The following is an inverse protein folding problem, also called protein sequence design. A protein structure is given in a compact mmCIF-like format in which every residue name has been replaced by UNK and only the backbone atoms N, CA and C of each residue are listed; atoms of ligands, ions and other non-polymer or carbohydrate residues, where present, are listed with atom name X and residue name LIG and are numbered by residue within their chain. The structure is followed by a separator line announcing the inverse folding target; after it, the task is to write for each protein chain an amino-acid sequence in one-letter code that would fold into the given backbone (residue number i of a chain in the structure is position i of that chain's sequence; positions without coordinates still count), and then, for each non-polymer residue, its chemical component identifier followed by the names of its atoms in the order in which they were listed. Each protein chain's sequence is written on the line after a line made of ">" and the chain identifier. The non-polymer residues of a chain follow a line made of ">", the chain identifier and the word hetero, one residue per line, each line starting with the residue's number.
data_IF_198603165664
#
_entry.id   IF_198603165664
#
_cell.length_a   1.000
_cell.length_b   1.000
_cell.length_c   1.000
_cell.angle_alpha   90.00
_cell.angle_beta   90.00
_cell.angle_gamma   90.00
#
_symmetry.space_group_name_H-M   'P 1'
#
loop_
_entity.id
_entity.type
_entity.pdbx_description
1 polymer ?
#
# COMPACT_ATOMS: atom_id res chain seq x y z
N UNK A 1 -81.62 20.28 -13.53
CA UNK A 1 -81.77 19.88 -12.70
C UNK A 1 -79.93 19.86 -12.14
N UNK A 2 -78.99 20.70 -11.53
CA UNK A 2 -78.06 20.52 -11.13
C UNK A 2 -77.56 21.54 -9.75
N UNK A 3 -77.34 20.83 -9.06
CA UNK A 3 -76.65 21.16 -7.43
C UNK A 3 -77.23 19.84 -6.16
N UNK A 4 -75.96 19.25 -6.00
CA UNK A 4 -75.73 18.79 -5.08
C UNK A 4 -74.41 18.15 -4.78
N UNK A 5 -73.31 18.87 -4.75
CA UNK A 5 -72.20 18.22 -5.05
C UNK A 5 -71.10 19.14 -4.67
N UNK A 6 -71.08 20.35 -4.23
CA UNK A 6 -70.22 20.83 -3.57
C UNK A 6 -70.07 21.04 -1.59
N UNK A 7 -71.29 20.45 -1.38
CA UNK A 7 -71.06 20.43 0.75
C UNK A 7 -70.22 19.56 1.33
N UNK A 8 -69.81 17.92 0.19
CA UNK A 8 -69.04 17.11 1.10
C UNK A 8 -67.85 17.11 0.84
N UNK A 9 -67.43 18.36 -0.28
CA UNK A 9 -65.86 17.79 -0.64
C UNK A 9 -65.31 19.18 0.55
N UNK A 10 -66.43 20.26 1.06
CA UNK A 10 -65.46 21.29 1.88
C UNK A 10 -65.67 20.90 3.42
N UNK A 11 -66.32 19.72 3.85
CA UNK A 11 -66.49 18.87 4.87
C UNK A 11 -65.18 18.37 5.31
N UNK A 12 -64.84 17.39 4.10
CA UNK A 12 -63.76 16.69 4.33
C UNK A 12 -62.14 17.11 4.41
N UNK A 13 -62.15 18.54 3.95
CA UNK A 13 -60.91 19.26 4.12
C UNK A 13 -60.58 19.86 5.33
N UNK A 14 -61.77 20.04 6.15
CA UNK A 14 -61.61 20.63 7.84
C UNK A 14 -61.18 19.67 8.07
N UNK A 15 -61.67 18.27 8.24
CA UNK A 15 -61.68 17.28 9.06
C UNK A 15 -60.00 17.19 9.21
N UNK A 16 -59.57 16.98 7.97
CA UNK A 16 -57.53 16.31 7.79
C UNK A 16 -56.80 17.52 8.09
N UNK A 17 -57.66 19.04 8.06
CA UNK A 17 -56.55 20.39 8.22
C UNK A 17 -56.75 20.02 10.39
N UNK A 18 -57.48 19.84 10.34
CA UNK A 18 -57.60 19.45 12.55
C UNK A 18 -56.83 18.05 12.78
N UNK A 19 -56.96 16.91 12.02
CA UNK A 19 -56.12 15.94 12.22
C UNK A 19 -54.94 16.41 12.09
N UNK A 20 -53.77 17.29 11.34
CA UNK A 20 -52.44 17.19 11.13
C UNK A 20 -52.44 18.83 12.40
N UNK A 21 -53.65 19.43 13.11
CA UNK A 21 -53.16 20.46 13.89
C UNK A 21 -52.43 19.31 15.17
N UNK A 22 -52.84 18.37 15.58
CA UNK A 22 -53.00 17.32 16.70
C UNK A 22 -51.76 16.26 16.52
N UNK A 23 -51.39 16.31 15.45
CA UNK A 23 -50.07 15.60 14.82
C UNK A 23 -48.75 16.18 15.14
N UNK A 24 -48.79 17.52 15.45
CA UNK A 24 -47.61 18.54 15.28
C UNK A 24 -47.43 18.99 17.15
N UNK A 25 -48.15 17.86 17.67
CA UNK A 25 -47.64 18.93 19.21
C UNK A 25 -47.05 17.57 19.81
N UNK A 26 -46.56 16.44 19.59
CA UNK A 26 -46.14 15.16 19.91
C UNK A 26 -44.78 14.71 19.55
N UNK A 27 -43.89 15.71 18.90
CA UNK A 27 -42.19 15.81 19.22
C UNK A 27 -41.53 17.34 19.63
N UNK A 28 -42.13 17.23 21.14
CA UNK A 28 -41.07 17.97 21.76
C UNK A 28 -39.59 17.60 22.44
N UNK A 29 -38.96 17.32 21.86
CA UNK A 29 -37.61 17.21 22.50
C UNK A 29 -37.23 16.66 23.63
N UNK A 30 -36.68 15.47 23.77
CA UNK A 30 -35.46 15.39 24.69
C UNK A 30 -34.13 15.96 24.68
N UNK A 31 -34.51 17.31 25.39
CA UNK A 31 -33.33 18.25 25.55
C UNK A 31 -33.22 17.44 27.16
N UNK A 32 -32.03 16.31 27.83
CA UNK A 32 -30.97 15.67 28.46
C UNK A 32 -30.72 17.43 28.85
N UNK A 33 -31.37 17.98 29.40
CA UNK A 33 -31.21 19.35 30.66
C UNK A 33 -30.26 18.34 32.06
N UNK A 34 -28.90 18.57 31.56
CA UNK A 34 -28.14 18.31 33.12
C UNK A 34 -28.17 19.11 34.22
N UNK A 35 -29.50 18.71 35.19
CA UNK A 35 -30.10 19.82 36.19
C UNK A 35 -28.92 20.30 37.38
N UNK A 36 -28.62 21.11 37.10
CA UNK A 36 -27.76 21.67 38.01
C UNK A 36 -28.21 22.61 39.09
N UNK A 37 -28.36 21.91 40.18
CA UNK A 37 -28.95 22.20 41.41
C UNK A 37 -27.91 23.25 42.08
N UNK A 38 -28.43 24.26 42.14
CA UNK A 38 -28.11 25.88 42.25
C UNK A 38 -29.32 25.65 44.16
N UNK A 39 -28.48 25.99 44.63
CA UNK A 39 -29.57 26.14 45.75
C UNK A 39 -29.66 27.50 46.65
N UNK A 40 -30.81 28.20 46.99
CA UNK A 40 -31.65 29.16 46.75
C UNK A 40 -30.36 30.13 48.02
N UNK A 41 -30.04 31.35 47.62
CA UNK A 41 -29.56 32.13 48.29
C UNK A 41 -30.47 33.35 49.01
N UNK A 42 -29.80 33.39 50.06
CA UNK A 42 -30.79 34.08 51.30
C UNK A 42 -30.39 36.14 50.64
N UNK A 43 -31.43 36.58 51.87
CA UNK A 43 -31.16 38.23 51.24
C UNK A 43 -30.07 38.85 51.60
N UNK A 44 -29.15 37.38 52.81
CA UNK A 44 -27.50 38.20 53.45
C UNK A 44 -26.70 37.80 52.45
N UNK A 45 -26.47 36.72 51.90
CA UNK A 45 -25.87 36.34 50.54
C UNK A 45 -25.45 37.42 49.23
N UNK A 46 -27.23 37.67 48.78
CA UNK A 46 -27.64 39.11 48.11
C UNK A 46 -26.80 40.39 48.36
N UNK A 47 -25.98 41.16 49.05
CA UNK A 47 -25.86 42.04 49.54
C UNK A 47 -24.35 41.82 49.96
N UNK A 48 -23.61 40.78 50.57
CA UNK A 48 -22.01 40.85 51.10
C UNK A 48 -21.54 39.61 50.34
N UNK A 49 -22.23 38.79 49.48
CA UNK A 49 -21.67 37.50 49.30
C UNK A 49 -20.60 37.76 47.92
N UNK A 50 -19.48 36.82 47.75
CA UNK A 50 -18.98 37.34 46.71
C UNK A 50 -19.27 36.11 45.42
N UNK A 51 -19.22 36.76 44.36
CA UNK A 51 -20.02 36.24 43.25
C UNK A 51 -18.32 35.17 43.09
N UNK A 52 -18.73 33.89 43.19
CA UNK A 52 -18.29 32.58 42.52
C UNK A 52 -18.87 31.45 42.48
N UNK A 53 -18.97 30.54 41.41
CA UNK A 53 -19.98 29.36 41.59
C UNK A 53 -19.34 28.34 42.09
N UNK A 54 -19.34 27.55 43.26
CA UNK A 54 -18.83 26.94 44.08
C UNK A 54 -19.45 25.52 43.44
N UNK A 55 -18.55 25.02 42.88
CA UNK A 55 -18.28 23.53 42.42
C UNK A 55 -18.47 22.59 43.52
N UNK A 56 -19.85 22.31 44.06
CA UNK A 56 -20.31 20.77 45.13
C UNK A 56 -19.92 19.54 43.99
N UNK A 57 -19.11 18.86 44.31
CA UNK A 57 -18.91 17.42 43.95
C UNK A 57 -19.72 16.23 44.39
N UNK A 58 -20.58 15.67 43.52
CA UNK A 58 -21.19 15.20 43.58
C UNK A 58 -21.55 14.14 44.60
N UNK A 59 -21.67 13.56 45.37
CA UNK A 59 -21.96 12.42 46.34
C UNK A 59 -21.46 11.03 45.39
N UNK A 60 -20.84 10.12 46.05
CA UNK A 60 -20.28 8.75 45.57
C UNK A 60 -21.37 7.84 45.43
N UNK A 61 -22.04 7.66 44.49
CA UNK A 61 -23.40 6.83 43.56
C UNK A 61 -23.31 5.56 45.15
N UNK A 62 -24.03 4.93 45.66
CA UNK A 62 -23.95 3.82 46.28
C UNK A 62 -23.19 2.65 45.14
N UNK A 63 -22.41 2.51 45.00
CA UNK A 63 -21.92 0.93 44.12
C UNK A 63 -22.52 -0.10 44.16
N UNK A 64 -23.92 -0.66 43.32
CA UNK A 64 -24.58 -1.33 43.25
C UNK A 64 -23.74 -2.79 43.39
N UNK A 65 -23.71 -3.54 44.93
CA UNK A 65 -23.22 -5.00 44.26
C UNK A 65 -23.75 -5.65 43.41
N UNK A 66 -23.33 -5.79 41.99
CA UNK A 66 -23.07 -6.55 41.20
C UNK A 66 -23.34 -7.94 42.05
N UNK A 67 -24.62 -8.51 42.20
CA UNK A 67 -24.29 -10.43 42.69
C UNK A 67 -23.43 -11.20 41.48
N UNK A 68 -22.87 -11.93 41.83
CA UNK A 68 -21.83 -13.09 41.36
C UNK A 68 -22.57 -13.58 40.16
N UNK A 69 -22.13 -13.86 39.14
CA UNK A 69 -23.27 -14.50 37.57
C UNK A 69 -23.28 -16.11 38.57
N UNK A 70 -24.21 -16.71 38.52
CA UNK A 70 -24.87 -18.17 38.99
C UNK A 70 -24.06 -18.77 37.30
N UNK A 71 -23.42 -19.70 37.94
CA UNK A 71 -22.43 -20.88 36.77
C UNK A 71 -23.90 -21.37 36.36
N UNK A 72 -24.06 -20.86 34.87
CA UNK A 72 -24.41 -21.89 33.94
C UNK A 72 -23.72 -23.12 33.61
N UNK A 73 -23.91 -24.34 33.65
CA UNK A 73 -23.21 -25.33 33.28
C UNK A 73 -23.29 -25.47 31.60
N UNK A 74 -22.38 -25.47 31.14
CA UNK A 74 -22.31 -25.75 29.23
C UNK A 74 -22.89 -27.08 29.38
N UNK A 75 -23.29 -27.82 28.26
CA UNK A 75 -23.38 -28.78 27.58
C UNK A 75 -22.00 -29.36 27.43
N UNK A 76 -21.36 -30.52 27.64
CA UNK A 76 -20.35 -31.00 26.74
C UNK A 76 -20.64 -31.97 25.55
N UNK A 77 -19.97 -30.81 24.78
CA UNK A 77 -19.69 -31.58 22.83
C UNK A 77 -18.44 -31.81 22.97
N UNK A 78 -18.02 -33.55 23.26
CA UNK A 78 -17.31 -33.82 23.01
C UNK A 78 -16.69 -33.86 21.83
N UNK A 79 -16.03 -33.67 20.95
CA UNK A 79 -15.08 -33.48 19.66
C UNK A 79 -14.91 -32.91 19.00
N UNK A 80 -13.38 -32.13 19.96
CA UNK A 80 -11.87 -31.15 19.08
C UNK A 80 -11.35 -32.23 18.30
N UNK A 81 -11.95 -32.05 17.12
CA UNK A 81 -10.70 -32.52 16.34
C UNK A 81 -9.24 -31.32 16.08
N UNK A 82 -8.22 -32.04 17.57
CA UNK A 82 -7.75 -30.38 17.13
C UNK A 82 -6.94 -30.61 16.33
N UNK A 83 -7.16 -29.80 14.75
CA UNK A 83 -6.26 -29.66 13.55
C UNK A 83 -5.46 -28.67 14.55
N UNK A 84 -3.88 -29.28 14.24
CA UNK A 84 -2.92 -28.90 14.89
C UNK A 84 -2.36 -27.71 13.64
N UNK A 85 -2.73 -26.88 13.44
CA UNK A 85 -2.29 -25.74 12.72
C UNK A 85 -0.61 -25.25 12.96
N UNK A 86 0.01 -25.97 12.23
CA UNK A 86 1.56 -25.70 12.10
C UNK A 86 1.72 -24.25 11.90
N UNK A 87 2.14 -23.19 13.12
CA UNK A 87 2.52 -22.51 13.13
C UNK A 87 3.59 -22.17 11.67
N UNK A 88 3.26 -21.12 10.59
CA UNK A 88 3.60 -20.94 9.34
C UNK A 88 5.13 -20.32 9.92
N UNK A 89 6.52 -20.47 9.27
CA UNK A 89 8.00 -20.26 9.75
C UNK A 89 7.58 -18.49 9.60
N UNK A 90 8.12 -18.23 10.48
CA UNK A 90 8.20 -16.68 10.72
C UNK A 90 9.05 -16.10 9.64
N UNK A 91 8.73 -15.06 8.78
CA UNK A 91 8.80 -14.56 7.70
C UNK A 91 10.45 -14.04 7.74
N UNK A 92 11.23 -14.28 7.07
CA UNK A 92 13.01 -13.87 7.06
C UNK A 92 13.08 -12.65 7.52
N UNK A 93 14.12 -12.03 8.29
CA UNK A 93 14.55 -10.96 8.69
C UNK A 93 14.51 -9.92 7.13
N UNK A 94 14.55 -9.20 7.19
CA UNK A 94 14.74 -7.67 6.47
C UNK A 94 16.59 -8.33 5.88
N UNK A 95 16.37 -8.06 4.09
CA UNK A 95 17.88 -7.76 3.91
C UNK A 95 18.39 -6.35 4.32
N UNK A 96 19.54 -6.12 4.60
CA UNK A 96 20.15 -5.27 5.48
C UNK A 96 20.74 -4.30 4.43
N UNK A 97 20.42 -3.10 4.48
CA UNK A 97 20.94 -2.08 3.36
C UNK A 97 22.07 -1.92 2.58
N UNK A 98 22.50 -1.63 1.89
CA UNK A 98 23.42 -1.03 1.50
C UNK A 98 23.86 0.34 1.69
N UNK A 99 25.17 0.39 2.22
CA UNK A 99 25.44 1.69 2.55
C UNK A 99 25.56 2.98 1.26
N UNK A 100 25.61 2.24 0.01
CA UNK A 100 25.01 3.18 -1.10
C UNK A 100 23.80 3.04 -1.62
N UNK A 101 22.76 2.36 -0.96
CA UNK A 101 21.33 1.79 -1.18
C UNK A 101 20.52 3.31 -2.01
N UNK A 102 19.61 3.35 -2.74
CA UNK A 102 18.95 4.76 -2.81
C UNK A 102 18.28 4.78 -1.99
N UNK A 103 18.06 6.04 -1.82
CA UNK A 103 17.19 6.65 -0.48
C UNK A 103 15.18 7.12 -1.38
N UNK A 104 14.12 6.67 -0.80
CA UNK A 104 12.85 6.67 -1.39
C UNK A 104 13.07 7.77 -0.33
N UNK A 105 12.52 9.01 -0.80
CA UNK A 105 12.17 9.98 0.57
C UNK A 105 10.65 10.09 0.26
N UNK A 106 9.68 9.94 0.87
CA UNK A 106 8.47 9.70 1.27
C UNK A 106 7.88 11.07 2.31
N UNK A 107 7.12 11.58 1.68
CA UNK A 107 6.38 12.89 2.56
C UNK A 107 4.95 13.32 2.59
N UNK A 108 4.40 14.16 3.61
CA UNK A 108 2.98 14.25 3.62
C UNK A 108 2.45 14.15 5.07
N UNK A 109 1.34 14.01 5.00
CA UNK A 109 0.31 13.88 6.45
C UNK A 109 0.48 12.19 6.33
N UNK A 110 -0.88 11.41 7.79
CA UNK A 110 -0.94 10.53 8.29
C UNK A 110 -0.70 9.13 6.64
N UNK A 111 -1.71 9.65 5.70
CA UNK A 111 -1.55 8.46 4.46
C UNK A 111 -0.33 8.35 3.69
N UNK A 112 0.48 9.41 3.85
CA UNK A 112 2.70 9.18 3.66
C UNK A 112 2.90 8.51 4.70
N UNK A 113 2.67 8.86 6.16
CA UNK A 113 3.00 7.67 6.84
C UNK A 113 2.87 6.20 6.65
N UNK A 114 1.31 6.13 6.48
CA UNK A 114 1.18 4.31 6.14
C UNK A 114 1.73 4.19 4.85
N UNK A 115 2.01 4.75 3.71
CA UNK A 115 2.63 4.50 2.52
C UNK A 115 4.02 4.31 2.60
N UNK A 116 5.02 5.29 3.53
CA UNK A 116 6.29 4.85 3.62
C UNK A 116 6.34 3.86 4.70
N UNK A 117 5.59 3.00 5.25
CA UNK A 117 5.63 2.03 6.34
C UNK A 117 5.01 0.76 5.10
N UNK A 118 4.28 1.06 3.98
CA UNK A 118 4.03 0.07 3.05
C UNK A 118 5.22 -0.18 2.29
N UNK A 119 5.96 0.67 1.64
CA UNK A 119 7.07 0.98 0.53
C UNK A 119 8.06 0.26 1.70
N UNK A 120 8.15 0.00 2.81
CA UNK A 120 9.87 -0.63 3.44
C UNK A 120 9.35 -2.13 3.44
N UNK A 121 8.23 -2.35 3.50
CA UNK A 121 7.90 -3.91 3.61
C UNK A 121 8.54 -4.26 1.78
N UNK A 122 7.43 -3.20 0.79
CA UNK A 122 7.67 -4.13 -0.33
C UNK A 122 8.93 -3.78 -1.01
N UNK A 123 10.07 -3.13 -0.55
CA UNK A 123 11.43 -3.35 -0.71
C UNK A 123 12.17 -3.48 0.22
N UNK A 124 11.41 -4.65 1.51
CA UNK A 124 12.37 -5.20 2.47
C UNK A 124 13.30 -5.84 1.73
N UNK A 125 13.06 -7.03 1.01
CA UNK A 125 14.19 -7.71 0.06
C UNK A 125 15.17 -7.02 -0.77
N UNK A 126 14.85 -5.98 -1.14
CA UNK A 126 15.84 -5.15 -1.82
C UNK A 126 16.47 -4.13 -1.36
N UNK A 127 18.10 -4.84 -0.92
CA UNK A 127 19.42 -4.19 0.14
C UNK A 127 19.93 -3.00 -0.82
N UNK A 128 19.55 -2.36 -1.83
CA UNK A 128 19.86 -1.24 -2.78
C UNK A 128 18.75 -0.48 -2.48
N UNK A 129 17.57 -0.63 -1.66
CA UNK A 129 16.74 1.15 -1.56
C UNK A 129 16.53 0.93 -0.26
N UNK A 130 16.71 1.92 0.45
CA UNK A 130 16.15 2.55 1.01
C UNK A 130 14.91 3.81 1.64
N UNK A 131 13.84 3.16 2.61
CA UNK A 131 12.63 3.89 2.20
C UNK A 131 12.90 4.94 3.54
N UNK A 132 13.16 6.43 3.24
CA UNK A 132 13.53 7.15 4.36
C UNK A 132 11.80 8.12 4.94
N UNK A 133 11.77 7.94 6.05
CA UNK A 133 9.97 8.39 5.86
C UNK A 133 10.04 9.43 7.04
N UNK A 134 9.64 11.01 6.13
CA UNK A 134 9.53 12.33 6.73
C UNK A 134 8.01 12.72 6.71
N UNK A 135 7.48 12.32 7.63
CA UNK A 135 5.85 12.23 7.51
C UNK A 135 5.68 13.65 8.79
N UNK A 136 4.53 14.48 8.94
CA UNK A 136 3.67 14.81 10.17
C UNK A 136 2.55 14.69 9.84
N UNK A 137 1.64 13.57 11.07
CA UNK A 137 0.45 13.11 10.50
C UNK A 137 -0.62 14.08 10.60
N UNK A 138 -0.75 15.20 11.32
CA UNK A 138 -2.21 16.17 11.37
C UNK A 138 -2.00 17.17 10.19
N UNK A 139 -0.70 17.23 9.82
CA UNK A 139 0.16 18.25 8.27
C UNK A 139 -0.97 17.93 7.20
N UNK A 140 -0.57 19.48 6.52
CA UNK A 140 -1.37 19.31 5.03
C UNK A 140 -0.69 20.63 4.43
N UNK A 141 -1.10 20.90 3.07
CA UNK A 141 -0.64 22.30 2.56
C UNK A 141 -1.57 23.40 3.23
N UNK A 142 -2.66 22.95 3.85
CA UNK A 142 -3.21 24.06 4.31
C UNK A 142 -3.00 24.89 5.37
N UNK A 143 -2.38 24.66 6.59
CA UNK A 143 -2.22 24.94 7.27
C UNK A 143 -0.81 25.20 7.46
N UNK A 144 0.27 26.11 7.07
CA UNK A 144 1.17 26.43 7.31
C UNK A 144 1.86 26.98 8.69
N UNK A 145 0.84 27.30 9.18
CA UNK A 145 1.13 27.74 10.96
C UNK A 145 1.65 26.44 11.64
N UNK A 146 0.75 25.60 11.44
CA UNK A 146 1.20 23.95 11.88
C UNK A 146 2.12 23.40 11.36
N UNK A 147 2.47 23.09 10.27
CA UNK A 147 3.60 22.83 9.46
C UNK A 147 3.73 22.94 8.25
N UNK A 148 4.67 23.97 7.76
CA UNK A 148 4.67 24.29 6.77
C UNK A 148 5.94 23.27 6.00
N UNK A 149 5.10 22.67 5.13
CA UNK A 149 5.97 21.80 4.06
C UNK A 149 7.26 22.42 3.16
N UNK A 150 6.74 23.68 2.51
CA UNK A 150 6.87 24.62 1.35
C UNK A 150 8.33 25.13 2.42
N UNK A 151 8.67 25.38 3.35
CA UNK A 151 9.72 25.94 4.73
C UNK A 151 10.79 24.75 4.52
N UNK A 152 10.25 23.42 5.08
CA UNK A 152 10.65 22.55 5.47
C UNK A 152 11.27 21.39 4.28
N UNK A 153 11.02 21.39 3.50
CA UNK A 153 11.38 20.49 2.08
C UNK A 153 12.69 20.32 1.45
N UNK A 154 12.54 21.76 1.61
CA UNK A 154 14.63 22.07 1.24
C UNK A 154 15.66 21.40 1.82
N UNK A 155 15.43 21.76 3.52
CA UNK A 155 16.16 21.22 4.35
C UNK A 155 16.63 19.47 4.13
N UNK A 156 14.88 18.92 4.49
CA UNK A 156 14.85 17.65 4.13
C UNK A 156 15.42 17.21 2.82
N UNK A 157 15.70 17.97 2.09
CA UNK A 157 16.42 17.25 0.84
C UNK A 157 17.94 17.05 0.63
N UNK A 158 18.51 18.76 1.47
CA UNK A 158 19.60 18.67 1.49
C UNK A 158 20.16 17.25 2.40
N UNK A 159 19.30 17.40 3.64
CA UNK A 159 19.79 16.05 4.64
C UNK A 159 19.69 14.61 4.54
N UNK A 160 18.77 14.63 3.31
CA UNK A 160 18.38 13.10 3.12
C UNK A 160 19.04 12.68 1.78
N UNK A 161 19.18 13.52 0.86
CA UNK A 161 19.48 13.22 -0.34
C UNK A 161 19.28 12.01 -1.25
N UNK A 162 17.95 12.53 -1.53
CA UNK A 162 17.10 11.25 -1.87
C UNK A 162 17.01 10.96 -3.19
N UNK A 163 16.92 9.95 -3.60
CA UNK A 163 17.15 9.21 -5.32
C UNK A 163 15.45 9.80 -5.86
N UNK A 164 14.42 9.44 -5.28
CA UNK A 164 13.71 9.89 -5.60
C UNK A 164 12.62 10.06 -4.02
N UNK A 165 11.74 10.99 -4.61
CA UNK A 165 10.81 11.44 -4.03
C UNK A 165 9.25 11.24 -4.14
N UNK A 166 8.62 11.01 -3.10
CA UNK A 166 7.19 10.43 -2.77
C UNK A 166 6.42 11.22 -2.23
N UNK A 167 5.24 11.84 -2.25
CA UNK A 167 4.12 13.15 -1.97
C UNK A 167 2.84 12.19 -1.89
N UNK A 168 2.55 11.98 -0.37
CA UNK A 168 0.72 11.78 -0.35
C UNK A 168 0.54 12.64 0.59
N UNK A 169 -0.45 13.27 0.40
CA UNK A 169 -1.06 14.71 1.54
C UNK A 169 -2.36 15.24 1.04
N UNK A 170 -3.35 15.32 1.72
CA UNK A 170 -3.84 16.24 1.51
C UNK A 170 -5.57 15.62 2.67
N UNK A 171 -5.38 14.45 3.10
CA UNK A 171 -5.96 13.92 4.12
C UNK A 171 -6.49 15.41 5.09
N UNK A 172 -5.85 16.06 5.80
CA UNK A 172 -6.19 17.08 6.48
C UNK A 172 -6.81 18.25 5.72
N UNK A 173 -6.42 18.32 4.81
CA UNK A 173 -6.18 19.98 4.04
C UNK A 173 -8.11 20.36 3.53
N UNK A 174 -9.14 19.80 4.09
CA UNK A 174 -10.39 19.72 3.90
C UNK A 174 -10.92 21.03 4.75
N UNK A 175 -10.14 22.32 4.68
CA UNK A 175 -10.81 23.22 5.91
C UNK A 175 -10.52 24.67 5.49
N UNK A 176 -10.42 25.96 5.69
CA UNK A 176 -10.32 26.84 5.28
C UNK A 176 -9.00 27.18 5.10
N UNK A 177 -8.59 28.33 4.10
CA UNK A 177 -7.33 28.58 3.98
C UNK A 177 -7.12 30.04 4.47
N UNK A 178 -6.73 30.33 5.51
CA UNK A 178 -6.25 31.23 6.00
C UNK A 178 -5.03 32.07 4.92
N UNK A 179 -5.13 33.55 4.53
CA UNK A 179 -3.90 33.85 4.03
C UNK A 179 -3.85 35.62 4.64
N UNK A 180 -2.71 35.83 4.04
CA UNK A 180 -2.44 37.27 4.71
C UNK A 180 -3.53 38.49 4.44
N UNK A 181 -4.50 38.07 3.06
CA UNK A 181 -5.53 39.19 2.73
C UNK A 181 -6.73 38.62 3.41
N UNK A 182 -6.92 37.55 2.99
CA UNK A 182 -8.06 36.82 3.04
C UNK A 182 -8.53 35.06 3.61
N UNK A 183 -9.46 34.88 3.96
CA UNK A 183 -9.75 33.88 4.17
C UNK A 183 -10.79 33.20 3.52
N UNK A 184 -10.35 31.80 2.71
CA UNK A 184 -10.86 31.62 1.35
C UNK A 184 -11.39 29.66 2.34
N UNK A 185 -12.98 30.21 1.63
CA UNK A 185 -13.52 28.97 2.48
C UNK A 185 -13.55 27.76 1.06
N UNK A 186 -13.35 26.09 2.02
CA UNK A 186 -13.02 25.31 1.87
C UNK A 186 -14.05 25.07 0.06
N UNK A 187 -13.74 24.37 -0.86
CA UNK A 187 -14.61 24.64 -2.37
C UNK A 187 -15.17 25.67 -2.71
N UNK A 188 -14.76 26.87 -2.95
CA UNK A 188 -14.47 27.61 -3.60
C UNK A 188 -13.33 27.84 -4.25
N UNK A 189 -13.79 28.39 -6.02
CA UNK A 189 -12.49 28.66 -6.88
C UNK A 189 -11.50 29.27 -6.27
N UNK A 190 -11.83 30.38 -5.45
CA UNK A 190 -10.30 31.13 -4.73
C UNK A 190 -9.33 29.99 -3.63
N UNK A 191 -10.57 29.05 -3.19
CA UNK A 191 -9.58 28.38 -2.08
C UNK A 191 -8.57 27.19 -3.19
N UNK A 192 -9.13 26.53 -4.47
CA UNK A 192 -8.50 25.86 -5.39
C UNK A 192 -7.51 26.74 -6.14
N UNK A 193 -7.53 27.72 -6.18
CA UNK A 193 -6.86 28.82 -7.13
C UNK A 193 -5.39 28.78 -6.21
N UNK A 194 -5.49 28.92 -4.66
CA UNK A 194 -4.34 28.69 -4.08
C UNK A 194 -4.05 27.76 -3.29
N UNK A 195 -4.94 26.68 -3.63
CA UNK A 195 -4.78 25.31 -3.00
C UNK A 195 -3.13 24.79 -4.52
N UNK A 196 -3.69 24.93 -5.81
CA UNK A 196 -3.03 25.14 -6.84
C UNK A 196 -1.82 25.14 -7.02
N UNK A 197 -1.72 26.68 -6.30
CA UNK A 197 -0.64 27.26 -6.63
C UNK A 197 0.51 26.85 -5.26
N UNK A 198 0.27 26.22 -3.91
CA UNK A 198 1.02 26.02 -2.94
C UNK A 198 1.47 23.89 -3.50
N UNK A 199 0.18 23.66 -3.97
CA UNK A 199 1.04 22.37 -4.57
C UNK A 199 2.20 22.34 -5.85
N UNK A 200 2.11 23.31 -6.58
CA UNK A 200 2.67 23.79 -7.60
C UNK A 200 4.53 24.32 -6.92
N UNK A 201 3.91 25.15 -5.89
CA UNK A 201 5.67 25.66 -5.64
C UNK A 201 6.45 24.57 -4.98
N UNK A 202 5.10 23.52 -4.31
CA UNK A 202 5.97 22.15 -3.39
C UNK A 202 6.41 21.30 -4.46
N UNK A 203 6.27 21.02 -5.71
CA UNK A 203 6.28 20.12 -6.63
C UNK A 203 7.59 21.02 -6.92
N UNK A 204 7.27 22.05 -7.30
CA UNK A 204 8.56 22.70 -8.18
C UNK A 204 9.84 22.61 -7.02
N UNK A 205 10.18 22.69 -6.30
CA UNK A 205 11.15 22.66 -4.92
C UNK A 205 11.76 21.32 -5.27
N UNK A 206 10.91 20.69 -5.53
CA UNK A 206 11.23 18.90 -5.66
C UNK A 206 12.06 19.31 -7.42
N UNK A 207 11.66 19.28 -8.24
CA UNK A 207 11.79 19.61 -9.71
C UNK A 207 13.35 20.71 -10.01
N UNK A 208 13.21 21.48 -9.27
CA UNK A 208 14.57 22.53 -9.27
C UNK A 208 15.71 21.73 -8.68
N UNK A 209 15.50 20.68 -7.86
CA UNK A 209 16.42 19.96 -7.12
C UNK A 209 16.80 18.69 -8.60
N UNK A 210 16.29 18.24 -9.68
CA UNK A 210 16.57 17.24 -11.09
C UNK A 210 16.35 16.26 -10.47
N UNK A 211 15.07 15.98 -8.76
CA UNK A 211 14.59 14.60 -8.73
C UNK A 211 13.57 14.33 -9.27
N UNK A 212 13.31 12.99 -9.38
CA UNK A 212 12.22 12.67 -9.81
C UNK A 212 11.11 12.60 -8.66
N UNK A 213 9.49 12.93 -9.35
CA UNK A 213 8.32 13.43 -8.19
C UNK A 213 7.61 12.29 -8.46
N UNK A 214 7.31 11.56 -7.24
CA UNK A 214 6.18 10.55 -7.78
C UNK A 214 4.87 11.33 -6.73
N UNK A 215 3.56 11.88 -7.10
CA UNK A 215 2.78 12.25 -6.58
C UNK A 215 1.74 11.39 -6.61
N UNK A 216 0.86 10.89 -5.25
CA UNK A 216 -0.02 9.94 -4.69
C UNK A 216 -1.18 10.61 -4.97
N UNK A 217 -2.28 9.78 -5.26
CA UNK A 217 -3.85 10.46 -4.88
C UNK A 217 -3.94 9.66 -3.82
N UNK A 218 -4.98 10.77 -2.97
CA UNK A 218 -6.22 9.90 -1.50
C UNK A 218 -6.81 9.07 -2.07
N UNK A 219 -6.42 8.26 -1.38
CA UNK A 219 -7.75 7.22 -1.42
C UNK A 219 -9.03 7.01 -0.79
N UNK A 220 -9.99 6.03 -1.01
CA UNK A 220 -11.45 6.65 -0.47
C UNK A 220 -11.20 6.62 1.32
N UNK A 221 -12.22 7.49 1.68
CA UNK A 221 -12.33 7.48 3.14
C UNK A 221 -14.11 7.10 3.79
N UNK A 222 -14.35 6.59 4.85
CA UNK A 222 -15.65 6.16 5.57
C UNK A 222 -16.41 7.37 5.34
N UNK A 223 -16.27 8.62 5.86
CA UNK A 223 -17.33 10.01 5.20
C UNK A 223 -17.14 10.16 4.24
N UNK A 224 -18.44 9.87 3.74
CA UNK A 224 -18.94 10.09 2.70
C UNK A 224 -18.57 11.51 1.49
N UNK A 225 -18.32 12.99 2.73
CA UNK A 225 -17.76 13.81 2.01
C UNK A 225 -16.86 13.66 2.14
N UNK A 226 -15.94 13.35 3.20
CA UNK A 226 -14.40 13.00 2.80
C UNK A 226 -13.59 12.27 1.45
N UNK A 227 -14.86 11.59 0.97
CA UNK A 227 -14.29 10.76 -0.29
C UNK A 227 -14.89 11.26 -1.22
N UNK A 228 -15.96 12.35 -1.62
CA UNK A 228 -16.15 13.28 -2.57
C UNK A 228 -14.65 14.58 -2.83
N UNK A 229 -14.48 14.82 -1.51
CA UNK A 229 -13.55 15.91 -1.54
C UNK A 229 -12.21 15.28 -2.07
N UNK A 230 -11.60 13.99 -1.31
CA UNK A 230 -10.63 13.11 -1.93
C UNK A 230 -10.36 13.18 -3.05
N UNK A 231 -11.78 12.32 -4.00
CA UNK A 231 -12.25 12.75 -5.51
C UNK A 231 -11.61 14.12 -6.22
N UNK A 232 -11.80 15.20 -5.89
CA UNK A 232 -12.03 16.38 -6.18
C UNK A 232 -10.05 16.83 -6.40
N UNK A 233 -10.02 16.51 -5.41
CA UNK A 233 -8.35 17.03 -4.65
C UNK A 233 -7.48 15.96 -5.45
N UNK A 234 -7.97 14.70 -5.76
CA UNK A 234 -7.28 14.08 -6.59
C UNK A 234 -6.64 14.60 -8.32
N UNK A 235 -8.10 15.12 -8.99
CA UNK A 235 -8.06 15.58 -10.19
C UNK A 235 -7.33 17.08 -10.19
N UNK A 236 -6.95 17.61 -8.69
CA UNK A 236 -6.28 18.83 -8.57
C UNK A 236 -4.95 18.58 -8.87
N UNK A 237 -4.58 17.55 -7.86
CA UNK A 237 -3.30 16.83 -7.93
C UNK A 237 -2.67 16.22 -9.50
N UNK A 238 -3.52 15.47 -9.76
CA UNK A 238 -3.24 14.76 -11.15
C UNK A 238 -2.04 15.63 -12.12
N UNK A 239 -3.63 16.90 -12.35
CA UNK A 239 -3.12 18.56 -13.02
C UNK A 239 -1.95 18.98 -13.21
N UNK A 240 -1.75 18.87 -11.83
CA UNK A 240 -0.73 20.10 -11.06
C UNK A 240 0.59 19.31 -11.25
N UNK A 241 0.71 17.55 -10.82
CA UNK A 241 2.03 16.61 -11.16
C UNK A 241 2.51 16.71 -12.79
N UNK A 242 1.42 16.48 -13.72
CA UNK A 242 1.14 16.35 -14.78
C UNK A 242 2.04 17.94 -15.88
N UNK A 243 1.63 18.95 -15.10
CA UNK A 243 1.95 20.47 -15.99
C UNK A 243 3.84 20.00 -14.93
N UNK A 244 3.93 20.09 -14.11
CA UNK A 244 5.60 19.80 -13.81
C UNK A 244 6.72 18.57 -14.48
N UNK A 245 5.67 17.58 -14.95
CA UNK A 245 6.09 16.31 -15.54
C UNK A 245 6.82 15.35 -14.28
N UNK A 246 5.81 15.52 -13.15
CA UNK A 246 5.77 14.33 -11.78
C UNK A 246 4.90 13.14 -12.36
N UNK A 247 5.31 12.01 -12.17
CA UNK A 247 3.85 10.92 -12.35
C UNK A 247 3.10 10.92 -10.92
N UNK A 248 1.69 10.99 -11.90
CA UNK A 248 0.86 11.26 -10.40
C UNK A 248 0.37 9.22 -10.42
N UNK A 249 0.15 8.88 -9.54
CA UNK A 249 -0.44 7.10 -9.31
C UNK A 249 -1.61 7.44 -8.47
N UNK A 250 -2.40 6.80 -9.61
CA UNK A 250 -3.96 6.96 -8.52
C UNK A 250 -4.19 5.73 -8.43
N UNK A 251 -4.23 5.47 -6.70
CA UNK A 251 -4.58 4.53 -5.59
C UNK A 251 -6.08 4.25 -5.62
N UNK A 252 -6.80 4.90 -6.54
CA UNK A 252 -8.53 4.80 -5.66
C UNK A 252 -8.89 3.73 -5.93
N UNK A 253 -9.37 3.12 -7.30
CA UNK A 253 -10.00 1.91 -7.43
C UNK A 253 -9.32 0.82 -6.49
N UNK A 254 -8.25 1.02 -5.69
CA UNK A 254 -8.25 -0.27 -4.66
C UNK A 254 -8.90 -0.07 -3.18
N UNK A 255 -9.48 1.17 -3.10
CA UNK A 255 -9.96 1.74 -1.87
C UNK A 255 -12.07 1.68 -1.87
N UNK A 256 -11.63 1.20 -3.24
CA UNK A 256 -13.33 1.52 -3.29
C UNK A 256 -14.05 -0.29 -4.23
N UNK A 257 -15.24 -0.45 -4.04
CA UNK A 257 -15.96 -1.21 -4.58
C UNK A 257 -16.69 -0.87 -6.53
N UNK A 258 -17.20 -1.48 -6.77
CA UNK A 258 -17.38 -1.33 -8.54
C UNK A 258 -18.31 -0.03 -8.60
N UNK A 259 -18.79 0.34 -7.76
CA UNK A 259 -19.67 1.32 -7.72
C UNK A 259 -19.14 2.94 -7.26
N UNK A 260 -17.97 2.25 -7.22
CA UNK A 260 -16.91 3.78 -6.56
C UNK A 260 -16.93 3.97 -5.06
N UNK A 261 -17.86 3.51 -4.02
CA UNK A 261 -18.33 3.28 -2.68
C UNK A 261 -17.00 2.34 -1.95
N UNK A 262 -17.10 3.84 -1.02
CA UNK A 262 -15.47 3.15 0.44
C UNK A 262 -15.90 1.73 0.42
N UNK A 263 -14.42 0.85 0.89
CA UNK A 263 -14.70 -0.15 1.36
C UNK A 263 -13.32 -0.73 2.25
N UNK A 264 -14.22 -1.05 3.20
CA UNK A 264 -13.18 -1.92 4.25
C UNK A 264 -12.55 -2.98 4.52
N UNK A 265 -12.75 -4.15 3.89
CA UNK A 265 -12.59 -4.99 3.27
C UNK A 265 -12.12 -5.18 1.31
N UNK A 266 -11.40 -5.74 0.91
CA UNK A 266 -10.70 -6.12 -0.84
C UNK A 266 -9.58 -7.05 -0.65
N UNK A 267 -9.20 -6.95 -2.21
CA UNK A 267 -8.21 -7.93 -2.53
C UNK A 267 -7.02 -7.17 -1.41
N UNK A 268 -5.91 -8.05 -1.06
CA UNK A 268 -4.27 -7.50 -1.26
C UNK A 268 -3.89 -7.99 -2.64
N UNK A 269 -2.64 -7.70 -2.41
CA UNK A 269 -1.72 -7.62 -3.26
C UNK A 269 -1.15 -9.01 -3.89
N UNK A 270 -2.13 -10.13 -3.04
CA UNK A 270 -1.84 -11.51 -3.67
C UNK A 270 -3.62 -11.92 -4.02
N UNK A 271 -4.44 -11.04 -4.35
CA UNK A 271 -5.39 -11.13 -4.38
C UNK A 271 -6.58 -11.24 -3.30
N UNK A 272 -6.08 -11.93 -2.05
CA UNK A 272 -6.75 -12.25 -1.26
C UNK A 272 -7.59 -11.22 -0.11
N UNK A 273 -8.83 -11.45 -0.01
CA UNK A 273 -10.06 -10.72 0.97
C UNK A 273 -9.20 -10.50 2.34
N UNK A 274 -9.00 -9.09 2.62
CA UNK A 274 -8.14 -8.52 4.13
C UNK A 274 -9.02 -7.29 3.98
N UNK A 275 -9.16 -6.98 5.87
CA UNK A 275 -9.29 -5.59 6.18
C UNK A 275 -8.26 -4.79 5.57
N UNK A 276 -8.68 -3.51 4.84
CA UNK A 276 -7.74 -2.63 4.34
C UNK A 276 -7.61 -1.71 4.84
N UNK A 277 -8.82 -1.32 5.71
CA UNK A 277 -9.08 0.06 6.35
C UNK A 277 -9.04 0.18 8.26
N UNK A 278 -8.84 1.15 8.67
CA UNK A 278 -8.94 0.98 10.22
C UNK A 278 -10.43 0.95 10.93
N UNK A 279 -10.77 0.77 12.17
CA UNK A 279 -12.22 0.50 12.45
C UNK A 279 -12.85 1.83 12.57
N UNK A 280 -11.87 3.02 12.87
CA UNK A 280 -12.21 4.72 12.04
C UNK A 280 -12.81 4.76 10.52
N UNK A 281 -12.20 4.00 9.64
CA UNK A 281 -12.64 4.06 8.42
C UNK A 281 -11.78 5.42 7.93
N UNK A 282 -10.46 5.56 8.53
CA UNK A 282 -9.59 6.44 7.90
C UNK A 282 -8.10 6.34 8.01
N UNK A 283 -8.09 5.64 8.94
CA UNK A 283 -6.55 5.03 8.72
C UNK A 283 -6.25 3.37 7.77
N UNK A 284 -5.40 3.42 7.89
CA UNK A 284 -4.99 1.82 7.02
C UNK A 284 -4.35 0.88 8.11
N UNK A 285 -5.07 -0.17 8.19
CA UNK A 285 -3.95 -1.69 8.59
C UNK A 285 -2.89 -1.68 7.56
N UNK A 286 -2.25 -2.67 8.04
CA UNK A 286 -0.92 -3.21 7.35
C UNK A 286 -1.04 -3.61 6.13
N UNK A 287 -2.02 -4.67 6.02
CA UNK A 287 -2.56 -4.91 4.49
C UNK A 287 -3.06 -3.64 3.70
N UNK A 288 -3.57 -2.58 4.11
CA UNK A 288 -4.12 -1.59 3.66
C UNK A 288 -2.66 -0.87 2.96
N UNK A 289 -1.95 -0.43 3.61
CA UNK A 289 -0.01 -0.18 3.39
C UNK A 289 0.09 -0.64 2.30
N UNK A 290 0.80 -1.77 2.75
CA UNK A 290 1.51 -2.67 1.39
C UNK A 290 0.53 -2.74 0.55
N UNK A 291 -0.80 -2.63 0.32
CA UNK A 291 -1.88 -2.43 -1.12
C UNK A 291 -1.27 -1.18 -1.63
N UNK A 292 -1.38 -0.38 -0.80
CA UNK A 292 -0.96 1.42 -1.35
C UNK A 292 0.21 1.42 -1.79
N UNK A 293 1.30 1.13 -1.27
CA UNK A 293 2.43 0.74 -1.57
C UNK A 293 2.63 0.06 -3.23
N UNK A 294 1.84 -1.07 -2.63
CA UNK A 294 2.05 -1.43 -4.49
C UNK A 294 1.32 -0.48 -5.30
N UNK A 295 0.54 -0.08 -5.33
CA UNK A 295 0.62 0.61 -6.58
C UNK A 295 1.56 2.12 -6.75
N UNK A 296 2.14 2.54 -6.00
CA UNK A 296 3.36 2.84 -6.06
C UNK A 296 5.04 2.62 -6.43
N UNK A 297 4.67 1.03 -6.05
CA UNK A 297 6.29 0.36 -6.43
C UNK A 297 6.49 -0.02 -7.40
N UNK A 298 5.51 0.00 -8.61
CA UNK A 298 5.77 -0.25 -10.56
C UNK A 298 6.90 0.91 -10.57
N UNK A 299 5.79 2.49 -10.26
CA UNK A 299 6.58 3.42 -10.36
C UNK A 299 7.91 3.90 -10.15
N UNK A 300 7.85 3.68 -8.60
CA UNK A 300 9.52 3.33 -7.74
C UNK A 300 10.77 2.73 -8.60
N UNK A 301 10.03 1.50 -8.57
CA UNK A 301 11.07 0.01 -9.35
C UNK A 301 11.69 0.91 -10.72
N UNK A 302 10.77 1.21 -11.41
CA UNK A 302 11.34 2.02 -12.88
C UNK A 302 12.16 3.36 -12.82
N UNK A 303 12.57 4.52 -11.65
CA UNK A 303 12.77 5.17 -11.55
C UNK A 303 14.36 4.95 -10.98
N UNK A 304 14.24 4.06 -9.94
CA UNK A 304 15.18 3.21 -9.06
C UNK A 304 16.42 2.61 -10.11
N UNK A 305 15.50 1.65 -10.99
CA UNK A 305 16.48 0.44 -11.49
C UNK A 305 17.05 -0.45 -10.96
N UNK A 306 17.67 -1.25 -11.41
CA UNK A 306 18.73 -2.15 -10.77
C UNK A 306 18.69 -2.52 -9.55
N UNK A 307 18.89 -1.61 -9.00
CA UNK A 307 18.99 -0.70 -7.62
C UNK A 307 17.54 -1.57 -6.80
N UNK A 308 16.49 -1.86 -7.64
CA UNK A 308 15.55 -2.60 -6.74
C UNK A 308 15.31 -4.15 -7.08
N UNK A 309 16.28 -4.40 -7.27
CA UNK A 309 16.76 -6.62 -7.66
C UNK A 309 16.87 -6.83 -6.07
N UNK A 310 15.87 -7.61 -5.72
CA UNK A 310 16.35 -8.33 -4.47
C UNK A 310 17.59 -9.20 -4.50
N UNK A 311 17.75 -9.70 -6.01
CA UNK A 311 18.75 -10.49 -6.36
C UNK A 311 20.61 -9.52 -6.51
N UNK A 312 20.50 -8.75 -5.79
CA UNK A 312 21.47 -7.36 -5.86
C UNK A 312 22.49 -7.85 -4.82
N UNK A 313 23.66 -9.05 -5.35
CA UNK A 313 24.25 -9.30 -4.82
C UNK A 313 25.39 -8.60 -3.99
N UNK A 314 25.54 -8.60 -2.51
CA UNK A 314 26.93 -7.98 -1.90
C UNK A 314 27.73 -8.98 -2.67
N UNK A 315 28.62 -7.85 -3.00
CA UNK A 315 29.99 -8.61 -3.67
C UNK A 315 30.39 -8.59 -2.23
N UNK A 316 30.17 -9.26 -1.64
CA UNK A 316 30.79 -9.42 0.36
C UNK A 316 31.88 -11.50 -0.13
N UNK A 317 32.89 -11.33 0.24
CA UNK A 317 33.52 -12.74 0.30
C UNK A 317 32.96 -13.83 0.82
N UNK A 318 31.79 -13.54 1.89
CA UNK A 318 30.65 -14.72 2.18
C UNK A 318 29.55 -14.62 0.94
N UNK A 319 29.33 -14.24 0.18
CA UNK A 319 27.99 -14.59 -0.73
C UNK A 319 28.34 -14.50 -2.44
N UNK A 320 30.02 -14.70 -2.60
CA UNK A 320 30.09 -15.12 -4.05
C UNK A 320 29.69 -16.54 -4.02
N UNK A 321 29.06 -16.73 -5.04
CA UNK A 321 28.74 -18.12 -5.65
C UNK A 321 29.80 -18.90 -5.94
N UNK A 322 29.66 -20.47 -4.74
CA UNK A 322 30.75 -20.72 -5.18
C UNK A 322 30.60 -21.23 -6.47
N UNK A 323 31.93 -20.83 -7.04
CA UNK A 323 31.76 -21.65 -8.29
C UNK A 323 32.24 -23.32 -7.96
N UNK A 324 30.88 -23.79 -8.07
CA UNK A 324 30.90 -24.98 -8.21
C UNK A 324 31.64 -25.40 -9.73
N UNK A 325 32.86 -25.53 -9.22
CA UNK A 325 33.55 -26.70 -10.80
C UNK A 325 32.40 -27.38 -10.72
N UNK A 326 31.80 -27.61 -12.03
CA UNK A 326 31.14 -28.83 -12.53
C UNK A 326 31.49 -29.79 -11.79
N UNK A 327 31.16 -30.65 -11.41
CA UNK A 327 31.95 -31.82 -11.20
C UNK A 327 32.30 -32.30 -12.06
N UNK A 328 33.59 -32.52 -12.42
CA UNK A 328 34.37 -32.97 -13.57
C UNK A 328 33.85 -34.13 -15.02
N UNK A 329 32.35 -34.64 -13.91
CA UNK A 329 31.67 -35.68 -15.07
C UNK A 329 31.06 -35.03 -16.08
N UNK A 330 30.01 -33.73 -15.72
CA UNK A 330 29.12 -32.83 -16.83
C UNK A 330 29.92 -32.52 -18.23
N UNK A 331 31.66 -32.32 -18.22
CA UNK A 331 31.72 -32.17 -19.34
C UNK A 331 31.72 -34.01 -20.21
N UNK A 332 31.11 -34.22 -20.57
CA UNK A 332 30.05 -35.06 -21.44
C UNK A 332 30.47 -34.27 -22.71
N UNK A 333 31.50 -35.00 -23.48
CA UNK A 333 31.48 -35.28 -25.04
C UNK A 333 30.47 -34.80 -25.70
N UNK A 334 30.40 -33.66 -25.70
CA UNK A 334 29.20 -33.04 -26.64
C UNK A 334 29.44 -33.38 -28.07
N UNK A 335 29.49 -34.14 -28.42
CA UNK A 335 29.28 -34.35 -30.14
C UNK A 335 28.11 -33.54 -30.63
N UNK A 336 28.75 -32.41 -30.54
CA UNK A 336 28.07 -31.71 -31.74
C UNK A 336 28.29 -31.65 -33.07
N UNK A 337 27.51 -32.27 -34.17
CA UNK A 337 27.66 -32.92 -35.55
C UNK A 337 27.12 -31.34 -35.94
N UNK A 338 28.52 -31.20 -36.75
CA UNK A 338 28.23 -29.93 -37.17
C UNK A 338 27.61 -29.73 -38.54
N UNK A 339 26.38 -28.51 -38.77
CA UNK A 339 25.70 -27.92 -39.48
C UNK A 339 26.37 -28.70 -41.06
N UNK A 340 25.19 -29.13 -41.37
CA UNK A 340 25.70 -29.85 -43.11
C UNK A 340 24.94 -28.35 -43.64
N UNK A 341 26.10 -27.85 -44.87
CA UNK A 341 25.06 -26.99 -46.21
C UNK A 341 24.11 -28.20 -46.54
N UNK A 342 22.51 -27.26 -46.80
CA UNK A 342 21.34 -27.49 -47.37
C UNK A 342 21.59 -27.80 -48.65
N UNK A 343 22.69 -26.82 -49.28
CA UNK A 343 22.76 -26.68 -50.72
C UNK A 343 23.84 -27.33 -51.50
N UNK A 344 24.84 -28.51 -50.87
CA UNK A 344 25.42 -29.40 -51.37
C UNK A 344 25.01 -30.88 -51.77
N UNK A 345 24.91 -31.10 -53.06
CA UNK A 345 24.08 -32.21 -53.61
C UNK A 345 25.23 -33.54 -53.90
N UNK A 346 26.47 -32.77 -53.72
CA UNK A 346 27.45 -33.60 -54.04
C UNK A 346 27.93 -34.78 -52.83
N UNK A 347 27.57 -33.85 -51.57
CA UNK A 347 28.18 -34.62 -50.40
C UNK A 347 29.63 -35.02 -50.34
N UNK A 348 30.36 -33.72 -50.80
CA UNK A 348 32.18 -34.18 -50.88
C UNK A 348 32.57 -33.09 -50.03
N UNK A 349 31.83 -31.98 -49.81
CA UNK A 349 32.67 -31.23 -48.42
C UNK A 349 32.85 -30.00 -49.17
N UNK A 350 32.33 -29.33 -49.63
CA UNK A 350 33.07 -27.96 -50.05
C UNK A 350 34.57 -27.36 -48.99
N UNK A 351 35.08 -26.98 -49.66
CA UNK A 351 36.30 -26.86 -48.59
C UNK A 351 37.50 -26.44 -47.72
N UNK A 352 36.16 -25.55 -47.22
CA UNK A 352 36.48 -24.92 -46.10
C UNK A 352 34.86 -24.85 -44.92
N UNK A 353 35.21 -26.03 -44.11
CA UNK A 353 34.01 -25.25 -43.12
C UNK A 353 33.88 -24.09 -42.48
N UNK A 354 32.41 -23.72 -42.18
CA UNK A 354 32.28 -22.52 -41.07
C UNK A 354 32.78 -23.03 -39.73
N UNK A 355 34.34 -23.23 -38.99
CA UNK A 355 34.95 -23.53 -38.16
C UNK A 355 36.58 -23.32 -38.62
N UNK A 356 37.33 -23.27 -39.73
CA UNK A 356 38.37 -23.41 -40.10
C UNK A 356 39.57 -23.30 -38.66
N UNK A 357 39.12 -22.40 -37.95
CA UNK A 357 39.92 -22.20 -36.57
C UNK A 357 40.18 -23.33 -35.40
N UNK A 358 41.25 -24.15 -34.96
CA UNK A 358 41.67 -25.22 -34.72
C UNK A 358 41.02 -24.97 -33.29
N UNK A 359 39.82 -25.88 -32.98
CA UNK A 359 39.44 -25.98 -31.15
C UNK A 359 40.52 -25.76 -30.36
N UNK A 360 40.63 -25.41 -29.06
CA UNK A 360 41.50 -26.33 -28.65
C UNK A 360 41.33 -27.46 -28.26
N UNK A 361 42.35 -28.01 -27.91
CA UNK A 361 42.42 -29.64 -27.99
C UNK A 361 41.80 -30.11 -26.74
N UNK A 362 40.38 -30.83 -26.97
CA UNK A 362 39.69 -30.81 -25.42
C UNK A 362 40.80 -31.81 -24.23
N UNK A 363 41.00 -31.26 -23.08
CA UNK A 363 41.83 -32.13 -22.70
C UNK A 363 41.70 -33.86 -22.04
N UNK A 364 40.52 -34.09 -22.62
CA UNK A 364 39.86 -35.55 -22.64
C UNK A 364 40.57 -36.60 -24.03
N UNK A 365 41.06 -37.46 -23.92
CA UNK A 365 40.47 -38.07 -25.15
C UNK A 365 39.68 -39.09 -25.83
N UNK A 366 39.75 -38.55 -26.82
CA UNK A 366 38.25 -38.93 -27.62
C UNK A 366 38.06 -40.37 -27.32
N UNK A 367 37.00 -41.22 -27.78
CA UNK A 367 36.22 -42.28 -27.25
C UNK A 367 37.06 -43.38 -28.61
N UNK A 368 37.27 -42.68 -29.85
CA UNK A 368 38.35 -43.51 -31.08
C UNK A 368 39.69 -43.07 -30.58
N UNK A 369 40.10 -42.46 -29.57
CA UNK A 369 41.75 -42.07 -29.47
C UNK A 369 41.73 -43.00 -28.27
N UNK A 370 40.62 -43.50 -27.20
CA UNK A 370 40.98 -44.32 -26.56
C UNK A 370 40.99 -45.89 -26.84
N UNK A 371 40.55 -45.94 -27.77
CA UNK A 371 40.38 -47.33 -28.47
C UNK A 371 41.66 -47.51 -29.52
N UNK A 372 42.17 -46.26 -29.87
CA UNK A 372 43.56 -46.97 -30.79
C UNK A 372 44.75 -46.57 -29.89
N UNK A 373 44.93 -46.01 -28.71
CA UNK A 373 45.44 -45.85 -27.78
C UNK A 373 45.52 -47.18 -26.46
N UNK A 374 44.55 -47.38 -26.48
CA UNK A 374 43.97 -48.27 -24.87
C UNK A 374 43.57 -49.56 -25.02
N UNK A 375 43.18 -49.94 -26.49
CA UNK A 375 42.64 -51.18 -26.93
C UNK A 375 41.05 -51.08 -26.44
N UNK A 376 40.47 -50.19 -25.62
CA UNK A 376 38.73 -49.98 -24.50
C UNK A 376 38.35 -48.79 -25.12
N UNK A 377 37.23 -49.45 -25.67
CA UNK A 377 35.84 -48.23 -25.46
C UNK A 377 35.35 -47.73 -24.16
N UNK A 378 35.11 -46.46 -23.84
CA UNK A 378 34.23 -46.18 -23.13
C UNK A 378 32.50 -46.68 -23.19
N UNK A 379 32.30 -47.61 -22.07
CA UNK A 379 31.11 -47.45 -22.02
C UNK A 379 29.79 -47.16 -22.77
N UNK A 380 28.80 -47.91 -23.13
CA UNK A 380 27.68 -46.76 -24.55
C UNK A 380 27.20 -45.40 -23.44
N UNK A 381 26.61 -44.19 -24.28
CA UNK A 381 25.32 -43.83 -23.53
C UNK A 381 24.48 -44.20 -23.24
N UNK A 382 23.59 -43.91 -22.24
CA UNK A 382 22.39 -44.33 -21.91
C UNK A 382 21.27 -44.10 -22.66
N UNK A 383 20.73 -45.21 -23.09
CA UNK A 383 19.72 -45.02 -24.44
C UNK A 383 19.74 -45.88 -25.68
N UNK A 384 21.34 -45.63 -26.09
CA UNK A 384 21.79 -45.64 -26.77
C UNK A 384 21.64 -47.53 -27.59
N UNK A 385 20.96 -47.74 -28.50
CA UNK A 385 20.99 -49.12 -29.09
C UNK A 385 21.63 -50.35 -29.03
N UNK A 386 23.14 -49.63 -28.67
CA UNK A 386 24.09 -50.60 -28.19
C UNK A 386 24.59 -50.77 -26.56
N UNK A 387 23.77 -49.91 -25.83
CA UNK A 387 23.97 -49.99 -24.36
C UNK A 387 23.01 -50.99 -23.87
N UNK A 388 23.51 -52.36 -23.64
CA UNK A 388 23.07 -53.75 -23.12
C UNK A 388 23.18 -53.38 -21.78
N UNK A 389 23.48 -52.91 -21.07
CA UNK A 389 23.13 -52.80 -19.26
C UNK A 389 21.90 -53.30 -19.26
N UNK A 390 21.66 -54.05 -18.38
CA UNK A 390 20.44 -54.33 -17.69
C UNK A 390 20.43 -53.44 -16.84
N UNK A 391 19.18 -52.60 -16.59
CA UNK A 391 19.14 -51.75 -15.68
C UNK A 391 18.43 -52.78 -14.11
N UNK A 392 18.89 -52.33 -12.96
CA UNK A 392 18.66 -52.90 -12.04
C UNK A 392 16.84 -53.02 -12.04
N UNK A 393 16.93 -54.14 -11.22
CA UNK A 393 15.10 -53.98 -11.26
C UNK A 393 14.66 -53.33 -10.49
N UNK A 394 13.84 -52.14 -10.29
CA UNK A 394 13.81 -51.22 -9.20
C UNK A 394 13.69 -49.29 -9.56
N UNK A 395 14.07 -49.20 -11.05
CA UNK A 395 14.31 -48.12 -11.44
C UNK A 395 13.44 -47.67 -12.48
N UNK A 396 12.58 -46.93 -12.24
CA UNK A 396 11.98 -46.55 -13.09
C UNK A 396 12.74 -45.38 -13.70
N UNK A 397 12.77 -45.10 -15.24
CA UNK A 397 13.48 -44.11 -16.11
C UNK A 397 13.42 -42.73 -15.77
N UNK A 398 13.76 -42.00 -16.23
CA UNK A 398 13.22 -40.55 -15.91
C UNK A 398 12.66 -40.15 -17.64
#
# INVERSE_FOLDING_TARGET
>A
MRGTNQQTKTRQRKIVLALSLVACFSMVAEMASAQQYGERRNLLDLLFGTREPRYVEPPPMPRKQTKPPRARKKPTSTSITTITTTSAPAPPPPAAKLEDARKVLVIGDFMADGLADGLKDAFAASPGVAIEKRSNGSSGLVRDDYYDWHSQLPAILDEVKPALVVIEIGANDRQQIETASAKLDFRTDAWFKEYERRIAVLGNTVKQRQLPLIWVGLPAFRPQNMTADALTLNGVYRAAAEKIGAEFVDVWDGFVDQDGRFIVTGSDINGQQVRLRGTDGIGLTASGKRKLAFYVEKAARRRLGDMTSPDLVRLDSSNLPVLLELPPAETQNLVRTQPIDLFDPELDGSSELLGATPLPVAGIPSPREQLVRNGVLPPPPAGRVDDLRIPPTGSTAP
#
